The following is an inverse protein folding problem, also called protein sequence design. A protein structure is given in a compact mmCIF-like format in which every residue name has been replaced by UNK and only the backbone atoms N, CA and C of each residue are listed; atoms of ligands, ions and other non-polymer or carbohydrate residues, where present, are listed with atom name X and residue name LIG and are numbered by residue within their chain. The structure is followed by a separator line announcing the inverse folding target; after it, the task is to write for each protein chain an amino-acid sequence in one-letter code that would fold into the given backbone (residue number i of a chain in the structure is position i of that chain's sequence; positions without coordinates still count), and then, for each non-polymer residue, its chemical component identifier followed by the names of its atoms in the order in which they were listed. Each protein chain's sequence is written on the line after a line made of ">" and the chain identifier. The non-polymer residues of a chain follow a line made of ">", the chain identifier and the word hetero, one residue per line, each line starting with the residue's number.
data_IF_523379813716
#
_entry.id   IF_523379813716
#
_cell.length_a   1.000
_cell.length_b   1.000
_cell.length_c   1.000
_cell.angle_alpha   90.00
_cell.angle_beta   90.00
_cell.angle_gamma   90.00
#
_symmetry.space_group_name_H-M   'P 1'
#
loop_
_entity.id
_entity.type
_entity.pdbx_description
1 polymer ?
#
# COMPACT_ATOMS: atom_id res chain seq x y z
N UNK A 1 -17.82 -74.56 -17.73
CA UNK A 1 -18.53 -73.17 -18.65
C UNK A 1 -18.57 -71.84 -17.11
N UNK A 2 -17.65 -71.11 -17.18
CA UNK A 2 -17.71 -69.82 -16.85
C UNK A 2 -17.31 -68.34 -17.25
N UNK A 3 -18.76 -67.83 -17.75
CA UNK A 3 -18.99 -66.75 -18.10
C UNK A 3 -17.95 -65.62 -17.90
N UNK A 4 -17.04 -65.11 -18.96
CA UNK A 4 -15.88 -63.90 -18.22
C UNK A 4 -17.34 -62.48 -18.40
N UNK A 5 -18.01 -62.49 -18.94
CA UNK A 5 -18.35 -61.11 -19.87
C UNK A 5 -19.61 -61.11 -18.14
N UNK A 6 -19.63 -61.45 -17.37
CA UNK A 6 -20.30 -60.81 -15.94
C UNK A 6 -19.72 -60.15 -15.18
N UNK A 7 -18.42 -60.27 -14.95
CA UNK A 7 -17.49 -59.90 -14.38
C UNK A 7 -16.92 -58.15 -14.78
N UNK A 8 -16.97 -58.20 -15.88
CA UNK A 8 -16.30 -56.72 -16.19
C UNK A 8 -17.32 -55.66 -16.60
N UNK A 9 -19.09 -56.31 -16.58
CA UNK A 9 -19.95 -55.17 -16.66
C UNK A 9 -20.36 -54.58 -15.26
N UNK A 10 -20.25 -55.54 -14.09
CA UNK A 10 -20.30 -55.68 -12.83
C UNK A 10 -18.82 -54.01 -12.39
N UNK A 11 -18.24 -54.28 -12.71
CA UNK A 11 -17.16 -53.47 -12.47
C UNK A 11 -16.93 -51.64 -13.06
N UNK A 12 -17.34 -51.85 -14.54
CA UNK A 12 -17.69 -50.53 -15.36
C UNK A 12 -19.11 -50.04 -14.59
N UNK A 13 -20.07 -50.67 -14.32
CA UNK A 13 -21.60 -50.22 -13.61
C UNK A 13 -20.48 -49.40 -12.20
N UNK A 14 -20.12 -50.23 -11.40
CA UNK A 14 -19.76 -49.18 -10.19
C UNK A 14 -18.91 -48.20 -10.41
N UNK A 15 -17.97 -48.34 -11.03
CA UNK A 15 -17.42 -46.97 -11.66
C UNK A 15 -18.09 -46.12 -12.10
N UNK A 16 -19.27 -46.01 -12.78
CA UNK A 16 -20.19 -45.21 -13.62
C UNK A 16 -20.68 -44.85 -12.11
N UNK A 17 -21.24 -45.45 -11.37
CA UNK A 17 -22.41 -45.31 -10.12
C UNK A 17 -21.06 -44.25 -9.12
N UNK A 18 -19.83 -44.63 -8.96
CA UNK A 18 -18.86 -44.10 -8.17
C UNK A 18 -18.70 -42.86 -8.96
N UNK A 19 -18.55 -42.47 -10.08
CA UNK A 19 -18.78 -41.25 -10.70
C UNK A 19 -19.73 -40.59 -10.49
N UNK A 20 -20.64 -40.78 -11.03
CA UNK A 20 -21.97 -40.19 -10.36
C UNK A 20 -22.26 -39.80 -9.05
N UNK A 21 -21.89 -40.31 -8.23
CA UNK A 21 -21.72 -40.33 -6.74
C UNK A 21 -20.98 -38.92 -6.63
N UNK A 22 -19.82 -38.92 -7.11
CA UNK A 22 -18.87 -37.71 -6.91
C UNK A 22 -19.15 -36.70 -7.55
N UNK A 23 -19.91 -36.80 -8.63
CA UNK A 23 -20.40 -35.64 -9.76
C UNK A 23 -21.73 -35.07 -8.72
N UNK A 24 -22.35 -35.82 -8.50
CA UNK A 24 -23.65 -35.34 -7.60
C UNK A 24 -23.37 -34.52 -6.42
N UNK A 25 -21.87 -34.98 -5.60
CA UNK A 25 -21.73 -34.53 -4.46
C UNK A 25 -20.55 -33.33 -5.13
N UNK A 26 -19.44 -33.01 -5.93
CA UNK A 26 -19.66 -31.45 -6.08
C UNK A 26 -20.24 -31.15 -6.20
N UNK A 27 -21.54 -31.25 -7.35
CA UNK A 27 -23.13 -30.68 -7.85
C UNK A 27 -23.63 -29.82 -6.47
N UNK A 28 -23.45 -30.82 -5.52
CA UNK A 28 -24.16 -30.29 -4.22
C UNK A 28 -23.39 -29.64 -3.15
N UNK A 29 -21.95 -29.60 -3.45
CA UNK A 29 -21.34 -28.62 -2.94
C UNK A 29 -21.03 -27.64 -3.88
N UNK A 30 -21.25 -27.24 -4.53
CA UNK A 30 -21.58 -25.96 -5.90
C UNK A 30 -22.55 -24.94 -5.06
N UNK A 31 -23.87 -25.84 -5.41
CA UNK A 31 -24.72 -25.39 -4.73
C UNK A 31 -25.00 -24.78 -3.40
N UNK A 32 -24.35 -25.38 -2.32
CA UNK A 32 -24.13 -25.29 -1.41
C UNK A 32 -23.30 -24.06 -0.58
N UNK A 33 -22.14 -23.85 -2.29
CA UNK A 33 -21.19 -22.61 -1.97
C UNK A 33 -21.81 -21.38 -3.12
N UNK A 34 -22.44 -22.07 -3.85
CA UNK A 34 -23.13 -20.85 -4.36
C UNK A 34 -24.35 -19.94 -3.91
N UNK A 35 -24.78 -20.53 -2.75
CA UNK A 35 -26.21 -20.13 -1.55
C UNK A 35 -25.14 -19.05 -0.61
N UNK A 36 -23.84 -19.21 -0.09
CA UNK A 36 -23.46 -18.38 0.81
C UNK A 36 -22.36 -17.69 0.16
N UNK A 37 -21.85 -17.43 -1.22
CA UNK A 37 -20.67 -16.98 -1.42
C UNK A 37 -21.05 -16.31 -3.29
N UNK A 38 -21.73 -15.27 -3.63
CA UNK A 38 -22.21 -14.83 -4.79
C UNK A 38 -20.79 -14.50 -5.89
N UNK A 39 -19.87 -14.35 -5.30
CA UNK A 39 -18.51 -13.22 -5.98
C UNK A 39 -17.64 -13.82 -7.09
N UNK A 40 -17.60 -15.53 -7.55
CA UNK A 40 -16.87 -15.70 -7.75
C UNK A 40 -16.82 -16.45 -9.15
N UNK A 41 -18.07 -17.00 -9.21
CA UNK A 41 -17.98 -17.90 -10.63
C UNK A 41 -17.37 -17.07 -11.77
N UNK A 42 -16.95 -16.23 -11.99
CA UNK A 42 -15.84 -15.90 -12.78
C UNK A 42 -14.64 -16.29 -13.20
N UNK A 43 -14.05 -16.28 -12.03
CA UNK A 43 -12.39 -16.60 -11.26
C UNK A 43 -12.43 -18.13 -11.40
N UNK A 44 -13.41 -18.55 -10.69
CA UNK A 44 -12.99 -20.20 -10.83
C UNK A 44 -13.04 -20.51 -11.98
N UNK A 45 -14.04 -20.30 -12.94
CA UNK A 45 -14.13 -20.65 -14.36
C UNK A 45 -12.36 -20.84 -15.10
N UNK A 46 -11.82 -19.86 -14.97
CA UNK A 46 -10.72 -19.62 -15.60
C UNK A 46 -9.04 -20.18 -14.68
N UNK A 47 -9.46 -20.17 -13.09
CA UNK A 47 -8.80 -21.13 -12.14
C UNK A 47 -8.98 -22.76 -12.80
N UNK A 48 -10.42 -23.16 -13.18
CA UNK A 48 -10.87 -24.47 -13.76
C UNK A 48 -9.86 -24.53 -14.47
N UNK A 49 -10.12 -24.11 -15.86
CA UNK A 49 -9.87 -23.84 -17.44
C UNK A 49 -7.94 -24.15 -17.05
N UNK A 50 -7.13 -23.73 -16.26
CA UNK A 50 -6.15 -23.58 -15.91
C UNK A 50 -5.83 -24.99 -15.42
N UNK A 51 -6.52 -25.76 -14.67
CA UNK A 51 -6.45 -27.19 -13.61
C UNK A 51 -6.57 -27.84 -14.72
N UNK A 52 -7.53 -27.76 -15.62
CA UNK A 52 -7.86 -28.62 -16.47
C UNK A 52 -7.92 -29.21 -18.04
N UNK A 53 -6.79 -28.13 -18.38
CA UNK A 53 -6.34 -28.57 -19.76
C UNK A 53 -6.94 -28.00 -20.70
N UNK A 54 -8.39 -28.04 -20.49
CA UNK A 54 -9.38 -27.40 -21.50
C UNK A 54 -9.50 -26.08 -22.12
N UNK A 55 -8.31 -26.09 -23.25
CA UNK A 55 -7.64 -24.82 -24.06
C UNK A 55 -6.83 -24.95 -24.46
N UNK A 56 -6.27 -26.18 -24.52
CA UNK A 56 -4.90 -26.09 -25.43
C UNK A 56 -5.08 -25.73 -27.36
N UNK A 57 -4.83 -24.68 -27.75
CA UNK A 57 -3.26 -24.39 -28.42
C UNK A 57 -2.10 -25.00 -28.07
N UNK A 58 -2.12 -25.44 -28.88
CA UNK A 58 -0.90 -26.74 -28.09
C UNK A 58 0.16 -25.77 -27.59
N UNK A 59 0.45 -26.40 -26.24
CA UNK A 59 1.81 -25.55 -25.65
C UNK A 59 2.92 -25.90 -26.64
N UNK A 60 3.24 -24.41 -27.02
CA UNK A 60 4.65 -23.86 -27.21
C UNK A 60 4.74 -23.61 -25.50
N UNK A 61 5.81 -24.03 -25.19
CA UNK A 61 6.81 -23.58 -23.49
C UNK A 61 6.74 -22.18 -24.24
N UNK A 62 5.82 -21.05 -23.44
CA UNK A 62 6.03 -19.80 -23.48
C UNK A 62 7.00 -19.52 -22.31
N UNK A 63 8.51 -19.30 -23.13
CA UNK A 63 9.68 -19.03 -22.46
C UNK A 63 8.79 -18.04 -21.47
N UNK A 64 8.91 -17.97 -19.86
CA UNK A 64 8.98 -17.31 -18.80
C UNK A 64 10.03 -16.07 -19.28
N UNK A 65 9.20 -14.75 -19.56
CA UNK A 65 10.22 -13.75 -19.29
C UNK A 65 11.06 -13.30 -18.49
N UNK A 66 12.54 -13.21 -18.92
CA UNK A 66 13.48 -13.16 -18.03
C UNK A 66 13.74 -11.30 -18.06
N UNK A 67 13.96 -10.50 -16.88
CA UNK A 67 14.39 -9.19 -17.36
C UNK A 67 15.72 -9.33 -17.07
N UNK A 68 16.00 -7.75 -18.42
CA UNK A 68 17.47 -7.68 -18.21
C UNK A 68 17.85 -6.86 -16.92
N UNK A 69 18.46 -7.49 -16.11
CA UNK A 69 19.00 -6.86 -15.20
C UNK A 69 19.92 -5.73 -15.05
N UNK A 70 20.89 -5.37 -16.62
CA UNK A 70 21.70 -4.34 -16.90
C UNK A 70 21.13 -3.26 -17.22
N UNK A 71 19.19 -3.66 -17.86
CA UNK A 71 18.45 -2.27 -17.92
C UNK A 71 18.52 -1.17 -16.70
N UNK A 72 17.79 -2.06 -15.65
CA UNK A 72 17.47 -1.62 -14.29
C UNK A 72 17.65 -0.17 -14.02
N UNK A 73 16.96 0.51 -13.35
CA UNK A 73 17.26 1.81 -13.01
C UNK A 73 16.86 2.00 -11.43
N UNK A 74 17.79 2.27 -10.35
CA UNK A 74 16.92 2.96 -9.12
C UNK A 74 17.10 4.55 -8.48
N UNK A 75 16.08 5.10 -8.08
CA UNK A 75 16.30 6.50 -7.60
C UNK A 75 17.92 6.67 -6.89
N UNK A 76 18.35 8.18 -7.45
CA UNK A 76 19.21 8.77 -6.97
C UNK A 76 18.62 9.64 -5.67
N UNK A 77 19.45 9.38 -4.63
CA UNK A 77 18.79 10.25 -3.27
C UNK A 77 19.11 11.30 -2.68
N UNK A 78 18.46 12.82 -3.15
CA UNK A 78 18.69 13.64 -3.08
C UNK A 78 19.39 14.61 -1.65
N UNK A 79 20.14 15.13 -1.78
CA UNK A 79 20.77 16.06 -0.69
C UNK A 79 20.10 17.31 0.35
N UNK A 80 18.99 17.74 -0.80
CA UNK A 80 18.69 18.55 -0.29
C UNK A 80 17.23 18.03 0.45
N UNK A 81 16.97 19.06 1.53
CA UNK A 81 15.63 18.55 2.62
C UNK A 81 14.01 19.32 2.48
N UNK A 82 12.99 18.13 1.95
CA UNK A 82 12.14 18.25 1.21
C UNK A 82 10.98 19.51 2.48
N UNK A 83 11.43 19.31 4.20
CA UNK A 83 11.16 19.99 5.05
C UNK A 83 10.91 21.42 5.35
N UNK A 84 10.10 21.97 4.93
CA UNK A 84 9.74 23.79 4.69
C UNK A 84 9.17 24.00 5.87
N UNK A 85 9.57 23.57 6.90
CA UNK A 85 9.27 24.12 8.96
C UNK A 85 9.13 26.07 8.77
N UNK A 86 8.28 26.83 9.24
CA UNK A 86 8.25 27.69 9.24
C UNK A 86 8.80 28.08 10.61
N UNK A 87 9.24 29.56 10.71
CA UNK A 87 10.06 29.86 11.94
C UNK A 87 8.98 29.96 12.81
N UNK A 88 9.06 29.50 14.14
CA UNK A 88 8.39 30.01 15.55
C UNK A 88 8.53 31.25 16.00
N UNK A 89 7.37 31.80 15.35
CA UNK A 89 6.55 33.41 15.68
C UNK A 89 7.13 34.15 17.06
N UNK A 90 8.30 34.94 17.27
CA UNK A 90 8.54 35.42 18.61
C UNK A 90 8.37 36.86 18.99
N UNK A 91 6.89 37.56 18.77
CA UNK A 91 6.23 38.57 18.85
C UNK A 91 5.19 37.87 20.16
N UNK A 92 5.65 37.27 21.20
CA UNK A 92 5.02 36.60 22.23
C UNK A 92 4.00 37.95 23.07
N UNK A 93 2.38 37.84 23.42
CA UNK A 93 1.56 38.39 23.88
C UNK A 93 0.97 37.53 25.12
N UNK A 94 0.23 38.62 26.21
CA UNK A 94 -0.78 37.30 27.39
C UNK A 94 -1.97 37.57 26.93
N UNK A 95 -2.22 38.35 25.77
CA UNK A 95 -3.37 38.52 25.51
C UNK A 95 -3.69 36.91 24.87
N UNK A 96 -4.96 36.15 24.95
CA UNK A 96 -5.44 34.71 24.48
C UNK A 96 -6.50 34.93 23.64
N UNK A 97 -5.95 35.02 22.34
CA UNK A 97 -6.73 35.37 21.27
C UNK A 97 -7.44 34.01 20.97
N UNK A 98 -9.00 33.38 20.92
CA UNK A 98 -9.52 31.97 20.48
C UNK A 98 -8.91 31.57 19.16
N UNK A 99 -9.08 30.46 19.36
CA UNK A 99 -8.79 29.09 18.06
C UNK A 99 -10.45 28.36 18.01
N UNK A 100 -10.07 28.02 16.73
CA UNK A 100 -11.20 26.65 16.43
C UNK A 100 -10.12 25.97 15.31
N UNK A 101 -9.94 24.75 15.43
CA UNK A 101 -9.40 23.66 15.08
C UNK A 101 -9.93 22.59 14.77
N UNK A 102 -10.77 21.81 13.15
CA UNK A 102 -10.79 20.72 13.54
C UNK A 102 -9.91 19.51 12.70
N UNK A 103 -9.88 18.13 12.95
CA UNK A 103 -8.46 17.12 12.21
C UNK A 103 -9.03 16.15 11.25
N UNK A 104 -8.45 15.83 10.04
CA UNK A 104 -8.83 14.59 9.95
C UNK A 104 -7.84 13.81 9.46
N UNK A 105 -7.54 12.53 9.81
CA UNK A 105 -6.71 11.82 10.33
C UNK A 105 -6.77 10.61 9.40
N UNK A 106 -5.68 9.68 8.72
CA UNK A 106 -5.51 8.70 8.28
C UNK A 106 -4.97 7.50 9.24
N UNK A 107 -4.91 6.48 9.24
CA UNK A 107 -4.21 5.95 10.39
C UNK A 107 -3.82 4.35 9.53
N UNK A 108 -2.52 3.76 10.03
CA UNK A 108 -2.56 2.22 10.03
C UNK A 108 -3.25 1.32 11.08
N UNK A 109 -2.78 -0.07 10.17
CA UNK A 109 -4.10 -0.90 11.29
C UNK A 109 -2.98 -0.62 13.18
N UNK A 110 -3.51 -0.74 13.57
CA UNK A 110 -3.17 -1.12 15.07
C UNK A 110 -2.58 -2.49 15.63
N UNK A 111 -1.26 -3.12 15.70
CA UNK A 111 -1.38 -4.21 16.07
C UNK A 111 -0.22 -4.27 17.34
N UNK A 112 -0.87 -5.04 18.32
CA UNK A 112 -0.35 -5.31 19.86
C UNK A 112 1.22 -5.03 19.94
N UNK A 113 1.80 -4.54 20.60
CA UNK A 113 3.40 -4.33 20.45
C UNK A 113 4.49 -3.84 18.99
N UNK A 114 2.93 -3.14 18.11
CA UNK A 114 3.49 -3.18 16.92
C UNK A 114 3.71 -1.35 17.34
N UNK A 115 3.89 -0.78 15.83
CA UNK A 115 4.24 0.53 15.34
C UNK A 115 3.09 0.92 14.75
N UNK A 116 1.99 2.22 14.72
CA UNK A 116 1.09 2.51 13.74
C UNK A 116 1.45 3.81 13.10
N UNK A 117 0.65 3.90 12.20
CA UNK A 117 1.55 5.41 11.97
C UNK A 117 0.00 6.24 11.43
N UNK A 118 -0.09 7.82 11.74
CA UNK A 118 -0.91 8.53 11.34
C UNK A 118 -0.59 9.66 10.89
N UNK A 119 -1.19 9.57 9.89
CA UNK A 119 -1.26 11.07 8.52
C UNK A 119 -2.24 12.08 9.56
N UNK A 120 -2.23 13.14 9.49
CA UNK A 120 -2.46 14.41 10.58
C UNK A 120 -2.87 15.38 9.37
N UNK A 121 -4.07 16.11 8.87
CA UNK A 121 -4.65 16.88 8.60
C UNK A 121 -5.51 17.58 9.70
N UNK A 122 -4.93 19.37 9.57
CA UNK A 122 -5.05 20.08 10.72
C UNK A 122 -6.29 21.41 9.87
N UNK A 123 -7.21 21.94 9.80
CA UNK A 123 -7.90 23.28 9.47
C UNK A 123 -8.06 24.06 10.56
N UNK A 124 -7.91 24.89 10.05
CA UNK A 124 -8.60 26.18 11.27
C UNK A 124 -9.71 26.74 10.99
N UNK A 125 -10.70 26.86 11.24
CA UNK A 125 -11.94 27.14 11.33
C UNK A 125 -11.97 28.21 12.12
N UNK A 126 -11.27 28.91 12.66
CA UNK A 126 -11.33 29.81 13.50
C UNK A 126 -11.31 31.32 12.09
N UNK A 127 -11.01 32.81 13.00
CA UNK A 127 -10.69 34.01 12.52
C UNK A 127 -9.22 34.04 12.72
N UNK A 128 -8.63 33.85 13.67
CA UNK A 128 -7.15 34.15 13.81
C UNK A 128 -6.11 33.29 13.06
N UNK A 129 -4.97 33.52 12.43
CA UNK A 129 -3.70 32.44 11.77
C UNK A 129 -3.44 31.45 13.07
N UNK A 130 -3.30 30.63 12.88
CA UNK A 130 -2.91 29.98 14.19
C UNK A 130 -1.45 28.96 13.38
N UNK A 131 -0.33 29.09 14.56
CA UNK A 131 1.31 28.62 13.88
C UNK A 131 1.43 27.09 15.22
N UNK A 132 1.15 25.85 14.17
CA UNK A 132 1.34 24.76 14.92
C UNK A 132 2.81 24.37 14.90
N UNK A 133 3.56 24.57 16.49
CA UNK A 133 5.00 23.88 16.48
C UNK A 133 5.33 22.78 16.09
N UNK A 134 4.59 21.71 17.13
CA UNK A 134 4.55 20.72 16.89
C UNK A 134 3.27 19.86 17.18
N UNK A 135 2.80 18.82 16.33
CA UNK A 135 2.12 17.84 16.25
C UNK A 135 1.98 16.39 17.26
N UNK A 136 1.17 15.63 17.64
CA UNK A 136 1.61 14.50 18.50
C UNK A 136 0.03 13.33 18.55
N UNK A 137 0.71 12.45 19.00
CA UNK A 137 -0.40 11.47 19.27
C UNK A 137 0.21 10.99 20.77
N UNK A 138 -1.40 11.11 21.48
CA UNK A 138 -1.68 10.19 22.33
C UNK A 138 -2.10 8.94 22.70
N UNK A 139 -1.49 8.05 23.52
CA UNK A 139 -1.97 6.64 23.11
C UNK A 139 -1.68 6.29 24.73
N UNK A 140 -3.21 6.10 24.89
CA UNK A 140 -3.58 6.08 26.41
C UNK A 140 -4.41 4.77 27.00
N UNK A 141 -3.58 4.28 27.63
CA UNK A 141 -4.31 2.31 28.25
C UNK A 141 -4.31 2.86 29.22
N UNK A 142 -3.02 1.21 30.14
CA UNK A 142 -2.99 1.58 31.53
C UNK A 142 -1.65 2.19 31.47
N UNK A 143 -1.01 2.67 30.68
CA UNK A 143 0.07 3.65 30.62
C UNK A 143 0.10 4.87 29.41
N UNK A 144 -0.41 6.08 29.52
CA UNK A 144 -0.44 7.20 28.77
C UNK A 144 1.19 7.15 28.02
N UNK A 145 1.14 7.43 26.92
CA UNK A 145 2.43 7.47 26.08
C UNK A 145 1.92 9.14 24.83
N UNK A 146 2.62 9.87 25.21
CA UNK A 146 2.72 10.86 23.94
C UNK A 146 4.02 10.52 22.54
N UNK A 147 3.91 10.46 21.32
CA UNK A 147 4.62 10.27 19.91
C UNK A 147 4.31 12.12 19.54
N UNK A 148 5.24 12.83 19.35
CA UNK A 148 5.20 13.92 18.83
C UNK A 148 6.48 14.32 18.00
N UNK A 149 6.20 15.16 16.70
CA UNK A 149 7.21 15.57 15.63
C UNK A 149 6.56 17.13 15.97
N UNK A 150 7.98 17.95 15.78
CA UNK A 150 7.95 19.36 15.17
C UNK A 150 7.68 19.44 13.32
N UNK A 151 6.79 20.40 13.34
CA UNK A 151 6.12 20.58 11.95
C UNK A 151 5.86 22.21 11.12
N UNK A 152 6.32 23.21 13.06
CA UNK A 152 6.46 24.61 12.46
C UNK A 152 5.31 24.89 10.74
N UNK A 153 4.38 24.94 10.92
CA UNK A 153 3.23 25.23 9.95
C UNK A 153 2.33 26.18 10.41
N UNK A 154 2.35 27.51 9.53
CA UNK A 154 1.14 28.61 9.78
C UNK A 154 -0.17 27.96 9.03
N UNK A 155 -1.39 28.49 9.61
CA UNK A 155 -2.62 27.89 9.12
C UNK A 155 -3.08 29.59 9.27
N UNK A 156 -3.94 29.91 8.15
CA UNK A 156 -4.56 30.60 7.73
C UNK A 156 -5.88 30.42 8.08
N UNK A 157 -6.89 31.43 8.40
CA UNK A 157 -8.27 31.03 8.92
C UNK A 157 -9.13 30.60 7.54
N UNK A 158 -9.59 29.46 7.54
CA UNK A 158 -10.15 28.09 6.38
C UNK A 158 -9.31 27.55 5.66
N UNK A 159 -8.28 27.32 6.43
CA UNK A 159 -7.11 26.80 5.53
C UNK A 159 -6.72 25.45 6.39
N UNK A 160 -6.66 24.24 5.41
CA UNK A 160 -6.07 22.91 5.59
C UNK A 160 -5.08 22.64 5.19
N UNK A 161 -4.11 22.13 6.04
CA UNK A 161 -2.49 21.33 5.88
C UNK A 161 -2.25 19.78 6.58
N UNK A 162 -1.66 19.36 5.61
CA UNK A 162 -0.76 17.90 6.12
C UNK A 162 0.29 18.24 6.83
N UNK A 163 0.01 17.81 8.23
CA UNK A 163 0.89 18.17 9.36
C UNK A 163 2.33 17.51 9.39
N UNK A 164 1.99 16.33 8.79
CA UNK A 164 2.66 15.35 8.32
C UNK A 164 2.06 13.50 9.08
N UNK A 165 3.13 12.50 9.09
CA UNK A 165 2.97 11.03 9.56
C UNK A 165 3.92 11.06 10.75
N UNK A 166 3.12 10.24 11.82
CA UNK A 166 3.81 10.03 12.76
C UNK A 166 4.05 8.59 13.43
N UNK A 167 4.76 8.23 13.65
CA UNK A 167 4.74 7.14 14.17
C UNK A 167 4.74 6.49 15.62
N UNK A 168 3.92 5.07 16.20
CA UNK A 168 3.20 5.26 17.54
C UNK A 168 3.26 4.04 17.53
N UNK A 169 4.15 4.08 18.71
CA UNK A 169 4.12 2.56 19.76
C UNK A 169 2.28 2.30 20.14
N UNK A 170 1.98 1.00 19.96
CA UNK A 170 1.13 0.38 20.48
C UNK A 170 0.99 -0.71 21.48
N UNK A 171 0.73 -0.23 22.65
CA UNK A 171 0.56 -1.31 23.74
C UNK A 171 0.27 -2.34 23.46
N UNK A 172 0.37 -3.54 24.39
CA UNK A 172 0.46 -4.69 24.24
C UNK A 172 -0.94 -4.82 25.05
N UNK A 173 -2.01 -4.38 24.94
CA UNK A 173 -3.13 -4.48 25.25
C UNK A 173 -4.82 -4.48 24.08
N UNK A 174 -5.82 -5.03 24.99
CA UNK A 174 -6.87 -5.36 24.09
C UNK A 174 -7.44 -3.44 23.20
N UNK A 175 -7.04 -2.54 24.25
CA UNK A 175 -7.88 -1.27 23.91
C UNK A 175 -6.81 -0.38 23.81
N UNK A 176 -6.53 0.35 23.01
CA UNK A 176 -6.26 2.34 23.58
C UNK A 176 -7.41 3.40 23.75
N UNK A 177 -7.11 4.52 24.02
CA UNK A 177 -7.98 5.69 23.92
C UNK A 177 -6.90 6.60 22.92
N UNK A 178 -6.88 6.84 21.61
CA UNK A 178 -6.12 7.49 20.77
C UNK A 178 -6.51 8.76 20.19
N UNK A 179 -5.82 10.07 20.59
CA UNK A 179 -6.31 11.30 20.54
C UNK A 179 -4.99 12.36 19.93
N UNK A 180 -5.02 13.10 19.00
CA UNK A 180 -4.41 14.02 18.62
C UNK A 180 -4.01 14.96 19.58
N UNK A 181 -2.52 15.62 19.36
CA UNK A 181 -2.04 16.62 20.48
C UNK A 181 -1.32 17.35 19.57
N UNK A 182 -1.84 19.16 19.75
CA UNK A 182 -0.90 20.08 18.94
C UNK A 182 -0.29 20.90 20.07
N UNK A 183 0.84 21.84 19.94
CA UNK A 183 1.46 22.78 20.13
C UNK A 183 1.06 23.96 19.32
N UNK A 184 0.69 25.10 19.70
CA UNK A 184 0.17 25.81 19.27
C UNK A 184 0.58 27.39 19.67
N UNK A 185 0.12 28.22 18.68
CA UNK A 185 0.17 29.52 18.89
C UNK A 185 -0.87 30.13 17.95
N UNK A 186 -1.53 31.07 18.26
CA UNK A 186 -2.87 31.77 18.19
C UNK A 186 -2.66 33.74 17.86
N UNK A 187 -1.72 34.04 16.64
CA UNK A 187 -2.08 35.40 16.28
C UNK A 187 -3.19 36.46 17.44
N UNK A 188 -3.30 37.52 17.20
CA UNK A 188 -3.79 38.38 17.52
C UNK A 188 -3.76 39.64 16.56
N UNK A 189 -4.89 40.66 16.31
CA UNK A 189 -5.09 41.69 15.13
C UNK A 189 -3.79 42.24 15.10
N UNK A 190 -3.45 42.43 16.43
CA UNK A 190 -1.06 43.21 16.12
C UNK A 190 -0.95 42.36 16.01
N UNK A 191 -0.62 40.86 15.73
CA UNK A 191 0.10 40.21 14.67
C UNK A 191 1.15 39.81 15.83
N UNK A 192 0.43 39.94 16.88
CA UNK A 192 1.53 39.39 18.32
C UNK A 192 0.52 37.58 18.66
N UNK A 193 1.28 36.93 19.38
CA UNK A 193 1.02 35.49 19.55
C UNK A 193 0.77 34.98 20.59
N UNK A 194 0.27 34.49 21.16
CA UNK A 194 0.02 33.81 22.47
C UNK A 194 0.17 32.31 22.21
N UNK A 195 0.71 31.46 22.93
CA UNK A 195 0.86 30.44 22.96
C UNK A 195 0.08 29.48 23.91
N UNK A 196 -0.36 28.47 23.80
CA UNK A 196 -1.20 27.68 24.25
C UNK A 196 -0.16 26.33 24.77
N UNK A 197 -1.18 25.66 26.15
CA UNK A 197 -0.51 24.79 26.56
C UNK A 197 -0.89 23.40 25.21
N UNK A 198 -0.34 22.33 25.53
CA UNK A 198 -0.81 20.88 24.85
C UNK A 198 -2.17 21.13 24.22
N UNK A 199 -3.12 21.51 23.47
CA UNK A 199 -4.15 20.94 22.97
C UNK A 199 -4.64 19.55 22.63
N UNK A 200 -5.18 18.86 23.30
CA UNK A 200 -5.82 17.24 22.82
C UNK A 200 -7.20 17.96 22.33
N UNK A 201 -7.36 17.18 21.25
CA UNK A 201 -8.59 17.02 20.50
C UNK A 201 -9.14 15.58 21.06
N UNK A 202 -10.35 15.71 20.81
CA UNK A 202 -11.22 14.45 21.15
C UNK A 202 -10.81 13.10 20.76
N UNK A 203 -10.28 12.41 21.98
CA UNK A 203 -9.94 11.07 21.65
C UNK A 203 -10.92 9.96 21.48
N UNK A 204 -10.74 8.53 20.54
CA UNK A 204 -11.17 7.65 19.75
C UNK A 204 -10.46 6.33 20.58
N UNK A 205 -11.80 5.73 21.08
CA UNK A 205 -11.53 4.29 21.66
C UNK A 205 -10.81 3.73 20.40
N UNK A 206 -9.89 2.77 20.35
CA UNK A 206 -9.52 1.85 18.90
C UNK A 206 -8.77 0.77 19.68
N UNK A 207 -9.79 -0.09 19.15
CA UNK A 207 -9.72 -1.69 19.35
C UNK A 207 -7.92 -2.15 18.99
N UNK A 208 -6.91 -3.09 19.46
CA UNK A 208 -5.95 -3.08 19.26
C UNK A 208 -5.49 -4.86 18.72
N UNK A 209 -5.29 -4.88 17.14
CA UNK A 209 -5.27 -6.25 16.67
C UNK A 209 -4.00 -7.03 17.00
N UNK A 210 -4.50 -8.55 17.52
CA UNK A 210 -3.27 -9.50 17.65
C UNK A 210 -2.60 -9.37 16.55
N UNK A 211 -0.96 -9.52 17.07
CA UNK A 211 -0.48 -9.51 15.11
C UNK A 211 -0.62 -11.24 15.21
N UNK A 212 -0.74 -11.15 13.42
CA UNK A 212 -0.53 -12.64 12.77
C UNK A 212 0.45 -13.25 13.19
N UNK A 213 0.33 -14.54 13.24
CA UNK A 213 1.50 -15.76 12.63
C UNK A 213 2.05 -15.52 10.84
N UNK A 214 3.63 -15.00 10.86
CA UNK A 214 3.74 -15.34 9.81
C UNK A 214 3.95 -16.32 8.81
N UNK A 215 3.15 -16.23 7.62
CA UNK A 215 3.30 -17.29 6.29
C UNK A 215 4.21 -16.81 5.21
N UNK A 216 4.48 -17.87 4.46
CA UNK A 216 5.02 -18.31 3.16
C UNK A 216 4.59 -18.13 2.20
N UNK A 217 4.36 -16.87 1.30
CA UNK A 217 3.19 -17.84 -0.17
C UNK A 217 4.54 -18.09 -1.22
N UNK A 218 3.73 -18.76 -2.29
CA UNK A 218 4.86 -19.34 -3.26
C UNK A 218 4.55 -18.08 -4.35
N UNK A 219 5.88 -17.86 -4.42
CA UNK A 219 5.93 -16.78 -5.36
C UNK A 219 6.25 -17.33 -7.15
N UNK A 220 5.46 -16.87 -7.81
CA UNK A 220 5.32 -17.40 -9.45
C UNK A 220 5.78 -15.39 -10.45
N UNK A 221 6.70 -16.03 -10.58
CA UNK A 221 7.56 -15.04 -11.83
C UNK A 221 6.88 -14.98 -13.49
N UNK A 222 6.64 -13.71 -13.78
CA UNK A 222 6.05 -13.61 -15.44
C UNK A 222 5.18 -14.50 -15.66
N UNK A 223 4.17 -15.28 -14.81
CA UNK A 223 3.19 -15.53 -15.65
C UNK A 223 2.42 -15.11 -16.74
N UNK A 224 2.45 -15.81 -17.98
CA UNK A 224 2.31 -15.16 -19.22
C UNK A 224 1.03 -14.45 -19.61
N UNK A 225 0.01 -14.90 -19.14
CA UNK A 225 -1.07 -13.98 -19.20
C UNK A 225 -1.19 -12.77 -18.54
N UNK A 226 -0.94 -12.91 -17.04
CA UNK A 226 -0.58 -11.45 -16.77
C UNK A 226 0.27 -11.04 -17.26
N UNK A 227 1.72 -10.87 -17.40
CA UNK A 227 2.84 -10.49 -17.61
C UNK A 227 2.28 -10.18 -19.25
N UNK A 228 1.91 -10.90 -20.00
CA UNK A 228 1.13 -10.14 -21.40
C UNK A 228 0.11 -8.63 -20.99
N UNK A 229 -0.49 -8.92 -19.96
CA UNK A 229 -2.15 -8.06 -19.74
C UNK A 229 -1.22 -6.76 -18.83
N UNK A 230 -0.43 -6.80 -17.86
CA UNK A 230 0.06 -5.87 -17.24
C UNK A 230 1.23 -4.84 -18.05
N UNK A 231 1.85 -5.54 -18.81
CA UNK A 231 2.31 -4.48 -20.15
C UNK A 231 1.98 -4.17 -20.83
N UNK A 232 1.02 -4.75 -21.47
CA UNK A 232 0.07 -4.00 -21.99
C UNK A 232 -0.80 -2.11 -21.66
N UNK A 233 -0.88 -2.45 -20.53
CA UNK A 233 -1.70 -1.46 -19.64
C UNK A 233 -0.79 -0.68 -19.01
N UNK A 234 0.31 -1.10 -18.79
CA UNK A 234 1.60 0.07 -18.23
C UNK A 234 1.77 1.06 -19.47
N UNK A 235 1.41 2.25 -19.88
CA UNK A 235 1.73 2.88 -20.55
C UNK A 235 2.39 4.13 -20.56
N UNK A 236 3.64 3.89 -20.18
CA UNK A 236 5.26 4.78 -19.37
C UNK A 236 5.46 6.35 -21.13
N UNK A 237 5.23 5.96 -21.96
CA UNK A 237 4.83 6.65 -23.37
C UNK A 237 3.50 7.63 -23.72
N UNK A 238 2.41 7.38 -23.03
CA UNK A 238 1.19 7.64 -23.43
C UNK A 238 1.66 9.41 -22.88
N UNK A 239 1.25 10.27 -23.72
CA UNK A 239 1.86 11.69 -24.15
C UNK A 239 0.81 12.19 -22.61
N UNK A 240 -0.45 11.72 -21.96
CA UNK A 240 -1.15 12.25 -21.06
C UNK A 240 -0.74 11.65 -19.53
N UNK A 241 -0.17 10.64 -19.15
CA UNK A 241 0.86 10.13 -18.51
C UNK A 241 2.10 10.52 -18.26
N UNK A 242 2.62 10.83 -19.13
CA UNK A 242 3.85 10.92 -19.04
C UNK A 242 3.73 12.63 -18.78
N UNK A 243 2.92 13.00 -19.43
CA UNK A 243 2.88 14.85 -19.16
C UNK A 243 2.22 15.15 -17.93
N UNK A 244 1.48 14.02 -17.03
CA UNK A 244 1.35 13.75 -15.32
C UNK A 244 2.45 13.58 -14.64
N UNK A 245 2.89 12.42 -15.19
CA UNK A 245 4.04 12.25 -14.42
C UNK A 245 5.61 13.20 -13.89
N UNK A 246 5.73 13.78 -15.70
CA UNK A 246 7.06 15.42 -15.68
C UNK A 246 5.98 16.27 -14.64
N UNK A 247 5.28 16.60 -14.54
CA UNK A 247 4.57 17.54 -14.21
C UNK A 247 4.42 17.84 -12.31
N UNK A 248 4.65 16.16 -11.86
CA UNK A 248 4.48 16.05 -10.65
C UNK A 248 6.18 15.99 -10.30
N UNK A 249 7.19 15.34 -11.34
CA UNK A 249 8.61 15.26 -10.73
C UNK A 249 9.55 16.32 -10.98
N UNK A 250 8.91 17.27 -11.96
CA UNK A 250 9.76 18.72 -11.87
C UNK A 250 9.78 19.33 -10.44
N UNK A 251 8.97 18.98 -9.74
CA UNK A 251 8.74 19.50 -8.31
C UNK A 251 9.76 19.60 -7.41
N UNK A 252 10.46 18.30 -7.94
CA UNK A 252 11.81 17.39 -7.01
C UNK A 252 13.27 17.40 -8.42
N UNK A 253 13.59 18.71 -8.12
CA UNK A 253 14.87 18.60 -9.21
C UNK A 253 16.07 17.60 -8.95
N UNK A 254 16.69 17.29 -10.60
CA UNK A 254 17.60 16.52 -10.24
C UNK A 254 17.38 15.46 -11.94
N UNK A 255 18.25 14.01 -11.58
CA UNK A 255 17.51 13.02 -12.43
C UNK A 255 17.13 12.48 -11.19
N UNK A 256 16.05 11.46 -11.96
CA UNK A 256 15.20 10.34 -11.74
C UNK A 256 16.13 9.76 -9.74
N UNK A 257 14.86 10.48 -8.81
CA UNK A 257 15.40 10.11 -7.67
C UNK A 257 14.31 10.09 -6.44
N UNK A 258 14.30 9.49 -5.28
CA UNK A 258 13.42 8.94 -4.41
C UNK A 258 12.50 10.29 -4.45
N UNK A 259 12.63 11.16 -3.89
CA UNK A 259 11.18 12.28 -3.67
C UNK A 259 10.55 12.30 -5.28
N UNK A 260 11.26 12.33 -6.05
CA UNK A 260 10.05 11.71 -7.31
C UNK A 260 8.52 10.51 -7.02
N UNK A 261 10.03 9.82 -6.84
CA UNK A 261 9.05 8.76 -6.30
C UNK A 261 7.49 8.57 -5.29
N UNK A 262 8.15 9.32 -4.00
CA UNK A 262 7.22 9.61 -3.30
C UNK A 262 6.14 10.62 -3.94
N UNK A 263 6.56 11.55 -4.35
CA UNK A 263 5.63 12.13 -4.80
C UNK A 263 4.76 12.02 -5.79
N UNK A 264 5.10 10.98 -6.75
CA UNK A 264 4.12 10.43 -7.47
C UNK A 264 3.04 9.44 -6.76
N UNK A 265 3.77 8.66 -5.89
CA UNK A 265 2.84 7.53 -5.05
C UNK A 265 2.09 8.62 -4.51
N UNK A 266 2.19 9.84 -3.54
CA UNK A 266 1.31 10.48 -2.83
C UNK A 266 0.54 11.00 -4.01
N UNK A 267 0.39 11.48 -5.61
CA UNK A 267 -0.18 12.23 -6.46
C UNK A 267 -1.26 10.54 -6.81
N UNK A 268 -1.02 9.56 -6.61
CA UNK A 268 -2.06 8.64 -7.41
C UNK A 268 -2.70 8.51 -6.09
N UNK A 269 -2.45 8.63 -4.69
CA UNK A 269 -3.10 7.93 -3.44
C UNK A 269 -4.22 9.54 -3.29
N UNK A 270 -4.11 10.67 -3.96
CA UNK A 270 -4.57 11.76 -3.51
C UNK A 270 -5.93 12.09 -4.50
N UNK A 271 -5.42 11.75 -6.06
CA UNK A 271 -6.12 12.44 -6.60
C UNK A 271 -6.92 10.87 -7.46
N UNK A 272 -6.53 10.03 -7.15
CA UNK A 272 -7.18 8.63 -7.76
C UNK A 272 -7.76 8.04 -6.88
N UNK A 273 -9.38 8.40 -7.12
CA UNK A 273 -10.37 7.62 -6.04
C UNK A 273 -10.63 6.17 -6.27
N UNK A 274 -10.59 5.17 -4.86
CA UNK A 274 -10.85 4.04 -5.28
C UNK A 274 -12.51 3.63 -5.66
N UNK A 275 -12.80 2.95 -6.55
CA UNK A 275 -13.72 2.13 -7.07
C UNK A 275 -13.90 0.86 -7.46
N UNK A 276 -14.41 0.06 -6.99
CA UNK A 276 -14.85 -1.60 -7.22
C UNK A 276 -15.24 -1.41 -8.49
N UNK A 277 -14.92 -2.36 -9.05
CA UNK A 277 -15.24 -3.22 -10.22
C UNK A 277 -16.79 -3.48 -10.86
N UNK A 278 -17.56 -3.64 -11.38
CA UNK A 278 -18.80 -4.21 -11.75
C UNK A 278 -18.88 -5.78 -11.39
N UNK A 279 -20.02 -5.76 -10.62
CA UNK A 279 -19.67 -7.25 -9.57
C UNK A 279 -19.82 -8.26 -10.99
N UNK A 280 -18.70 -8.72 -10.49
CA UNK A 280 -18.95 -10.27 -11.69
C UNK A 280 -17.73 -9.88 -12.48
N UNK A 281 -17.12 -9.07 -12.68
CA UNK A 281 -16.41 -8.53 -13.38
C UNK A 281 -15.01 -8.31 -12.77
N UNK A 282 -13.98 -8.67 -13.51
CA UNK A 282 -12.51 -8.16 -12.68
C UNK A 282 -11.82 -7.34 -14.23
N UNK A 283 -12.14 -6.13 -14.56
CA UNK A 283 -11.33 -5.20 -15.21
C UNK A 283 -10.65 -4.05 -15.33
N UNK A 284 -9.42 -4.71 -15.80
CA UNK A 284 -7.92 -3.27 -15.93
C UNK A 284 -8.12 -2.50 -16.50
N UNK A 285 -8.12 -1.59 -16.21
CA UNK A 285 -8.06 -0.45 -17.05
C UNK A 285 -6.86 -0.20 -17.12
N UNK A 286 -6.11 0.46 -18.75
CA UNK A 286 -5.22 1.12 -19.21
C UNK A 286 -4.42 2.12 -18.18
N UNK A 287 -3.63 2.71 -18.16
CA UNK A 287 -2.95 3.94 -17.18
C UNK A 287 -3.70 5.05 -17.46
N UNK A 288 -3.87 5.18 -19.13
CA UNK A 288 -4.15 6.36 -19.44
C UNK A 288 -6.02 6.72 -19.18
N UNK A 289 -6.47 5.37 -18.76
CA UNK A 289 -8.13 5.72 -18.57
C UNK A 289 -8.26 5.98 -17.06
N UNK A 290 -7.41 5.02 -16.31
CA UNK A 290 -7.62 4.98 -14.97
C UNK A 290 -6.87 7.28 -14.40
N UNK A 291 -5.87 7.74 -15.30
CA UNK A 291 -5.47 8.61 -14.58
C UNK A 291 -6.58 9.89 -15.36
N UNK A 292 -7.55 9.79 -16.86
CA UNK A 292 -8.19 10.50 -16.62
C UNK A 292 -9.72 10.32 -16.12
N UNK A 293 -10.04 9.25 -15.77
CA UNK A 293 -11.27 9.26 -15.21
C UNK A 293 -11.29 9.43 -13.30
N UNK A 294 -9.86 9.64 -12.94
CA UNK A 294 -9.68 9.61 -11.96
C UNK A 294 -9.90 8.92 -10.62
N UNK A 295 -10.34 7.72 -11.05
CA UNK A 295 -10.73 6.34 -10.17
C UNK A 295 -10.35 4.82 -10.79
N UNK A 296 -10.19 3.96 -10.00
CA UNK A 296 -9.32 3.09 -10.39
C UNK A 296 -10.05 2.12 -9.19
N UNK A 297 -9.82 0.51 -8.42
CA UNK A 297 -9.46 -0.32 -7.66
C UNK A 297 -7.97 -0.43 -7.60
N UNK A 298 -7.44 -1.57 -7.26
CA UNK A 298 -6.12 -1.74 -6.93
C UNK A 298 -4.85 -2.06 -8.03
N UNK A 299 -5.89 -2.63 -9.13
CA UNK A 299 -4.74 -3.18 -10.34
C UNK A 299 -4.75 -1.58 -10.93
N UNK A 300 -5.95 -1.15 -11.29
CA UNK A 300 -5.99 0.19 -11.98
C UNK A 300 -4.78 1.44 -11.27
N UNK A 301 -4.74 1.10 -10.02
CA UNK A 301 -4.01 2.08 -9.52
C UNK A 301 -2.38 1.65 -9.52
N UNK A 302 -2.38 0.59 -9.02
CA UNK A 302 -0.87 -0.09 -9.72
C UNK A 302 -0.26 0.12 -10.83
N UNK A 303 -1.17 -0.11 -12.03
CA UNK A 303 -0.42 0.30 -13.77
C UNK A 303 -0.67 1.85 -13.78
N UNK A 304 -1.17 2.38 -13.44
CA UNK A 304 -1.26 3.71 -13.50
C UNK A 304 -0.04 4.26 -12.63
N UNK A 305 0.31 3.77 -11.45
CA UNK A 305 1.75 3.92 -10.59
C UNK A 305 2.95 3.88 -11.41
N UNK A 306 2.89 2.98 -11.69
CA UNK A 306 3.82 2.13 -12.68
C UNK A 306 4.32 2.76 -14.11
N UNK A 307 3.27 3.03 -14.28
CA UNK A 307 3.76 3.75 -15.08
C UNK A 307 4.30 5.23 -15.11
N UNK A 308 3.44 5.91 -14.46
CA UNK A 308 4.22 6.96 -14.24
C UNK A 308 5.83 7.12 -13.26
N UNK A 309 6.17 5.78 -12.45
CA UNK A 309 7.08 5.71 -12.29
C UNK A 309 8.59 5.74 -13.68
N UNK A 310 7.97 4.46 -14.70
CA UNK A 310 8.60 4.47 -15.74
C UNK A 310 9.04 5.54 -16.64
N UNK A 311 7.78 6.52 -16.63
CA UNK A 311 7.88 7.36 -17.47
C UNK A 311 9.30 8.57 -17.04
N UNK A 312 9.44 8.79 -16.01
CA UNK A 312 10.59 9.58 -15.34
C UNK A 312 11.31 8.69 -15.02
N UNK A 313 12.13 7.43 -15.88
CA UNK A 313 13.15 6.35 -15.78
C UNK A 313 13.27 5.28 -14.54
N UNK A 314 12.24 5.15 -14.15
CA UNK A 314 12.37 4.05 -12.87
C UNK A 314 11.99 2.50 -13.48
N UNK A 315 12.24 1.62 -12.76
CA UNK A 315 11.86 0.27 -13.02
C UNK A 315 11.13 -0.41 -11.82
N UNK A 316 10.16 -0.66 -12.84
CA UNK A 316 8.98 -1.37 -12.09
C UNK A 316 7.93 -2.76 -11.92
N UNK A 317 7.66 -2.83 -10.79
CA UNK A 317 7.30 -4.10 -10.75
C UNK A 317 5.32 -4.17 -10.44
N UNK A 318 4.88 -5.10 -10.75
CA UNK A 318 3.00 -5.53 -10.32
C UNK A 318 3.06 -6.79 -10.13
N UNK A 319 2.80 -6.70 -8.07
CA UNK A 319 2.75 -7.62 -7.08
C UNK A 319 1.03 -8.14 -7.52
N UNK A 320 0.82 -9.34 -7.73
CA UNK A 320 -0.74 -9.82 -7.52
C UNK A 320 -0.64 -10.69 -6.03
N UNK A 321 -1.82 -10.39 -5.37
CA UNK A 321 -1.76 -11.07 -3.88
C UNK A 321 -3.42 -12.24 -5.23
N UNK A 322 -3.85 -13.19 -3.59
CA UNK A 322 -4.90 -13.77 -3.82
C UNK A 322 -5.99 -12.78 -4.44
N UNK A 323 -6.47 -11.32 -3.55
CA UNK A 323 -7.67 -10.40 -3.36
C UNK A 323 -6.75 -8.94 -3.06
N UNK A 324 -5.56 -8.86 -3.83
CA UNK A 324 -4.53 -7.56 -3.74
C UNK A 324 -3.83 -7.34 -4.64
N UNK A 325 -3.47 -5.80 -5.25
CA UNK A 325 -2.62 -5.69 -6.58
C UNK A 325 -1.84 -4.43 -5.86
N UNK A 326 -0.46 -4.13 -5.98
CA UNK A 326 -0.05 -2.90 -5.88
C UNK A 326 1.33 -3.18 -6.62
N UNK A 327 1.98 -2.32 -6.79
CA UNK A 327 3.19 -1.26 -7.40
C UNK A 327 4.12 -1.96 -6.70
N UNK A 328 5.88 -2.21 -7.14
CA UNK A 328 7.10 -1.45 -6.54
C UNK A 328 7.61 -1.19 -8.00
N UNK A 329 8.76 -0.26 -6.86
CA UNK A 329 10.08 0.32 -7.33
C UNK A 329 11.25 -0.55 -6.83
N UNK A 330 12.52 -0.72 -8.31
CA UNK A 330 13.31 -0.97 -7.80
C UNK A 330 14.30 0.15 -7.36
N UNK A 331 14.95 -0.17 -6.00
CA UNK A 331 15.73 0.41 -5.20
C UNK A 331 17.11 -0.33 -4.83
N UNK A 332 17.79 -0.59 -5.60
CA UNK A 332 18.97 -1.12 -6.35
C UNK A 332 19.12 -2.30 -5.26
N UNK A 333 20.72 -3.05 -5.01
CA UNK A 333 20.86 -4.27 -4.31
C UNK A 333 21.84 -4.55 -3.25
N UNK A 334 22.10 -5.13 -2.63
CA UNK A 334 22.20 -4.33 -1.07
C UNK A 334 22.29 -3.83 -0.61
N UNK A 335 22.96 -3.64 0.83
CA UNK A 335 22.90 -3.02 2.06
C UNK A 335 22.35 -1.25 1.92
N UNK A 336 23.55 -1.03 1.30
CA UNK A 336 24.22 0.72 1.42
C UNK A 336 22.96 0.88 0.24
N UNK A 337 22.78 0.71 -0.79
CA UNK A 337 21.94 1.06 -1.70
C UNK A 337 20.59 0.91 -0.79
N UNK A 338 19.98 0.24 -0.13
CA UNK A 338 19.02 -0.19 0.33
C UNK A 338 19.27 1.23 1.38
N UNK A 339 19.85 1.30 2.30
CA UNK A 339 19.68 2.50 3.72
C UNK A 339 19.94 3.18 3.18
N UNK A 340 20.14 3.74 2.08
CA UNK A 340 20.07 5.09 1.20
C UNK A 340 18.78 5.36 0.98
N UNK A 341 18.00 4.47 0.19
CA UNK A 341 16.75 4.78 -0.11
C UNK A 341 16.19 5.15 1.05
N UNK A 342 16.33 4.12 2.14
CA UNK A 342 14.85 4.02 3.36
C UNK A 342 15.30 5.60 3.74
N UNK A 343 17.11 6.27 3.78
CA UNK A 343 16.68 7.25 4.11
C UNK A 343 16.38 8.70 3.41
N UNK A 344 15.90 8.41 2.23
CA UNK A 344 15.93 8.97 1.78
C UNK A 344 14.05 8.74 1.53
N UNK A 345 13.47 8.01 1.33
CA UNK A 345 11.85 8.02 2.11
C UNK A 345 11.70 8.86 3.50
N UNK A 346 12.58 8.42 4.41
CA UNK A 346 12.66 9.19 5.55
C UNK A 346 13.18 10.92 5.68
N UNK A 347 13.70 11.10 4.47
CA UNK A 347 13.93 12.42 4.53
C UNK A 347 12.60 13.24 3.62
N UNK A 348 11.93 12.43 3.21
CA UNK A 348 10.16 12.98 2.59
C UNK A 348 9.37 12.92 3.43
N UNK A 349 9.13 11.64 3.94
CA UNK A 349 7.86 11.39 4.79
C UNK A 349 7.91 11.67 6.21
N UNK A 350 9.04 11.80 7.06
CA UNK A 350 9.46 11.44 8.46
C UNK A 350 9.78 10.60 8.70
N UNK A 351 10.28 10.08 10.17
CA UNK A 351 10.40 8.91 10.72
C UNK A 351 9.56 7.78 10.40
N UNK A 352 9.70 6.84 9.14
CA UNK A 352 8.74 5.99 9.09
C UNK A 352 9.30 4.38 8.71
N UNK A 353 8.74 3.84 8.79
CA UNK A 353 9.46 2.19 8.67
C UNK A 353 8.67 2.44 7.11
N UNK A 354 10.31 2.22 6.26
CA UNK A 354 10.14 1.48 4.88
C UNK A 354 10.14 -0.37 4.40
N UNK A 355 9.40 -0.57 3.77
CA UNK A 355 8.91 -1.82 3.46
C UNK A 355 9.55 -1.94 2.07
N UNK A 356 9.75 -2.96 1.95
CA UNK A 356 10.61 -3.76 0.11
C UNK A 356 10.75 -5.53 0.15
N UNK A 357 10.48 -5.84 -0.52
CA UNK A 357 10.52 -7.24 -1.07
C UNK A 357 11.97 -7.23 -2.09
N UNK A 358 12.66 -8.39 -1.66
CA UNK A 358 13.80 -8.51 -2.01
C UNK A 358 14.07 -10.04 -2.73
N UNK A 359 14.36 -10.38 -3.86
CA UNK A 359 14.63 -11.37 -4.66
C UNK A 359 16.32 -11.20 -5.21
N UNK A 360 16.09 -12.40 -6.03
CA UNK A 360 17.35 -12.36 -6.84
C UNK A 360 17.89 -11.12 -7.85
N UNK A 361 16.80 -10.45 -8.14
CA UNK A 361 17.41 -9.20 -8.95
C UNK A 361 17.61 -7.83 -8.15
N UNK A 362 17.03 -8.10 -7.00
CA UNK A 362 17.76 -6.89 -5.48
C UNK A 362 16.16 -6.77 -4.96
N UNK A 363 16.14 -5.46 -4.27
CA UNK A 363 15.12 -5.36 -3.49
C UNK A 363 14.11 -4.00 -4.44
N UNK A 364 12.71 -4.06 -4.28
CA UNK A 364 11.83 -3.75 -4.49
C UNK A 364 10.99 -2.71 -3.45
N UNK A 365 10.94 -1.06 -3.27
CA UNK A 365 10.11 -0.59 -2.71
C UNK A 365 9.12 -0.71 -2.52
N UNK A 366 7.66 -1.28 -1.63
CA UNK A 366 6.17 -1.21 -1.77
C UNK A 366 5.78 -0.19 -1.79
N UNK A 367 4.59 -0.32 -3.13
CA UNK A 367 4.20 1.04 -3.37
C UNK A 367 2.82 0.86 -3.64
N UNK A 368 1.35 0.54 -2.73
CA UNK A 368 0.37 0.94 -2.95
C UNK A 368 -0.40 1.96 -2.51
N UNK A 369 -0.76 2.64 -3.27
CA UNK A 369 -1.70 3.84 -3.18
C UNK A 369 -2.73 3.92 -2.17
N UNK A 370 -3.44 2.23 -2.37
CA UNK A 370 -4.96 2.26 -1.91
C UNK A 370 -5.05 1.98 -0.80
N UNK A 371 -3.92 1.60 -0.08
CA UNK A 371 -3.64 1.26 1.44
C UNK A 371 -3.15 1.77 2.12
N UNK A 372 -1.22 1.92 1.56
CA UNK A 372 -0.50 2.59 2.49
C UNK A 372 -0.77 4.44 2.75
N UNK A 373 -0.16 4.78 3.62
CA UNK A 373 -0.15 6.36 4.20
C UNK A 373 0.92 7.37 3.48
N UNK A 374 2.08 6.10 2.64
CA UNK A 374 2.73 6.95 2.56
C UNK A 374 3.96 5.63 1.79
N UNK A 375 4.51 6.45 0.45
CA UNK A 375 5.83 5.41 -0.23
C UNK A 375 6.55 4.06 1.06
N UNK A 376 6.14 3.55 0.44
CA UNK A 376 7.28 2.28 1.42
C UNK A 376 6.23 1.79 2.74
N UNK A 377 4.89 2.20 2.79
CA UNK A 377 4.06 1.30 3.69
C UNK A 377 3.55 -0.06 3.36
N UNK A 378 3.05 -0.55 4.64
CA UNK A 378 3.12 -1.78 4.12
C UNK A 378 1.27 -1.60 3.23
N UNK A 379 1.71 -2.56 2.64
CA UNK A 379 0.15 -3.13 1.20
C UNK A 379 -0.76 -3.50 2.12
N UNK A 380 -1.97 -3.33 1.13
CA UNK A 380 -3.02 -3.63 1.23
C UNK A 380 -2.97 -5.25 1.64
N UNK A 381 -3.53 -6.27 2.79
CA UNK A 381 -3.83 -7.60 2.82
C UNK A 381 -2.50 -8.20 3.38
N UNK A 382 -1.67 -6.85 4.31
CA UNK A 382 -0.75 -7.29 5.13
C UNK A 382 -0.39 -6.65 6.38
N UNK A 383 0.29 -7.50 7.35
CA UNK A 383 0.08 -7.13 8.28
C UNK A 383 1.53 -7.01 9.13
N UNK A 384 1.80 -6.63 10.63
CA UNK A 384 2.57 -6.31 11.00
C UNK A 384 2.96 -7.96 12.00
N UNK A 385 4.16 -8.40 12.42
CA UNK A 385 4.04 -9.76 12.73
C UNK A 385 5.50 -9.89 14.02
N UNK A 386 5.79 -10.63 14.34
CA UNK A 386 6.92 -10.85 15.50
C UNK A 386 7.39 -12.15 14.86
N UNK A 387 8.50 -12.46 15.03
CA UNK A 387 9.29 -13.19 14.73
C UNK A 387 10.44 -13.72 15.38
N UNK A 388 10.59 -14.74 15.58
CA UNK A 388 11.81 -15.37 16.61
C UNK A 388 12.70 -16.14 15.94
N UNK A 389 13.93 -15.75 16.36
CA UNK A 389 15.35 -16.62 15.60
C UNK A 389 15.70 -17.63 16.47
N UNK A 390 16.08 -18.97 15.75
CA UNK A 390 16.57 -19.88 16.18
C UNK A 390 17.71 -19.45 16.93
N UNK A 391 18.51 -18.52 17.26
CA UNK A 391 19.90 -18.23 17.46
C UNK A 391 20.13 -17.86 18.62
N UNK A 392 18.80 -16.47 18.88
CA UNK A 392 19.07 -15.27 19.71
C UNK A 392 17.37 -15.82 20.26
N UNK A 393 16.99 -15.90 21.71
CA UNK A 393 15.72 -15.78 22.05
C UNK A 393 15.01 -14.40 21.93
N UNK A 394 15.64 -13.76 21.16
CA UNK A 394 15.20 -12.16 21.16
C UNK A 394 13.72 -12.27 20.09
N UNK A 395 12.87 -11.52 19.86
CA UNK A 395 11.75 -11.32 19.07
C UNK A 395 11.96 -9.95 18.32
N UNK A 396 11.92 -9.91 17.03
CA UNK A 396 12.40 -8.75 16.03
C UNK A 396 10.65 -9.01 15.47
N UNK A 397 10.44 -7.31 15.11
CA UNK A 397 9.26 -6.95 14.09
C UNK A 397 9.34 -7.10 12.84
N UNK A 398 8.34 -7.20 12.00
CA UNK A 398 7.96 -8.03 10.71
C UNK A 398 7.26 -7.48 10.18
N UNK A 399 6.75 -7.91 8.54
CA UNK A 399 5.28 -8.04 8.19
C UNK A 399 4.92 -9.29 7.44
N UNK A 400 4.24 -9.67 7.28
CA UNK A 400 3.77 -10.77 6.50
C UNK A 400 2.56 -10.41 5.93
N UNK A 401 1.70 -11.45 4.69
CA UNK A 401 1.02 -11.23 3.93
C UNK A 401 -0.41 -12.49 4.76
N UNK A 402 -1.34 -11.32 4.27
CA UNK A 402 -2.75 -11.82 5.18
C UNK A 402 -3.58 -12.62 3.80
N UNK A 403 -3.85 -13.77 4.45
CA UNK A 403 -4.74 -14.72 3.52
C UNK A 403 -4.28 -15.03 2.04
N UNK A 404 -2.88 -14.91 1.89
CA UNK A 404 -2.60 -15.22 0.37
C UNK A 404 -1.91 -16.57 0.29
N UNK A 405 -1.91 -16.84 -0.33
CA UNK A 405 -1.57 -18.70 -0.76
C UNK A 405 -0.21 -17.71 -2.06
N UNK A 406 -0.60 -17.55 -3.06
CA UNK A 406 0.58 -17.06 -4.42
C UNK A 406 0.46 -15.60 -3.93
N UNK A 407 1.36 -15.33 -4.63
CA UNK A 407 2.00 -13.85 -5.08
C UNK A 407 2.73 -14.31 -6.39
N UNK A 408 1.95 -13.37 -7.09
CA UNK A 408 2.49 -13.55 -8.66
C UNK A 408 3.41 -12.24 -9.07
N UNK A 409 4.55 -11.97 -9.35
CA UNK A 409 5.33 -10.97 -9.61
C UNK A 409 5.25 -10.41 -11.29
N UNK A 410 5.14 -9.82 -11.45
CA UNK A 410 5.16 -9.07 -13.20
C UNK A 410 6.32 -7.88 -13.21
N UNK A 411 6.97 -8.64 -13.85
CA UNK A 411 8.30 -7.26 -14.18
C UNK A 411 7.42 -6.35 -15.41
N UNK A 412 7.89 -5.20 -15.67
CA UNK A 412 7.67 -4.06 -16.54
C UNK A 412 8.82 -4.50 -17.67
N UNK A 413 8.28 -4.86 -18.34
CA UNK A 413 9.43 -4.36 -19.82
C UNK A 413 9.44 -2.93 -20.06
N UNK A 414 10.97 -2.85 -20.54
CA UNK A 414 11.27 -1.60 -21.12
C UNK A 414 10.25 -1.13 -22.59
N UNK A 415 8.89 -0.44 -22.22
CA UNK A 415 8.65 -0.41 -24.39
C UNK A 415 9.58 -0.54 -24.85
N UNK A 416 9.22 -1.32 -26.42
CA UNK A 416 9.86 -0.66 -27.75
C UNK A 416 9.55 0.53 -28.17
#
# INVERSE_FOLDING_TARGET
>A
MNNPEFSEKNASEKKALLITTVLFICFVLVTITGFLFSDSIGNYTNELKGYLGLGAEPEISEEVFIPDIASFTFPAVPSYSTSNKELTPILRTPLQPGFSLSSNYQTSEFYQGGISYVKIRIKNDGRNPIFIDRYGVSVNASVSRIFSEDCGVLLSPGEEQNLGIIAVEVPEEEKATISIVLWLLASTSEGKWHEYEPHFMNGVVTDLKPMPKKITPKYRYNPAYYFKTINRLVEPSEPDVRARAAEVARSYPGAYNIYQVCALFDTVKEDIEYVSDPRGNDIWEPANVTLRIGAGDCEDQAILLSSMIEAVGGTTRVYLTDNHAFAAVYIGNGTDAIEAEVKGVRAYYGNVDVNYLTDEYGSWLMLDPTSSLYAGGLPGKTAQTKIQTAEENETYRSWTFINTSTVKVIDISPGN
#
